data_IF_959882175915
#
_entry.id   IF_959882175915
#
_cell.length_a   1.000
_cell.length_b   1.000
_cell.length_c   1.000
_cell.angle_alpha   90.00
_cell.angle_beta   90.00
_cell.angle_gamma   90.00
#
_symmetry.space_group_name_H-M   'P 1'
#
loop_
_entity.id
_entity.type
_entity.pdbx_description
1 polymer ?
#
# COMPACT_ATOMS: atom_id res chain seq x y z
N UNK A 1 -12.08 -3.80 20.06
CA UNK A 1 -10.90 -4.17 19.18
C UNK A 1 -9.48 -4.46 19.40
N UNK A 2 -8.72 -5.18 18.88
CA UNK A 2 -7.86 -5.87 19.13
C UNK A 2 -6.35 -5.04 19.05
N UNK A 3 -5.75 -4.88 20.44
CA UNK A 3 -4.72 -4.17 19.91
C UNK A 3 -3.59 -4.79 19.25
N UNK A 4 -3.54 -5.97 18.70
CA UNK A 4 -2.29 -6.26 17.88
C UNK A 4 -3.35 -6.32 16.31
N UNK A 5 -4.57 -6.27 15.73
CA UNK A 5 -5.05 -6.04 14.52
C UNK A 5 -5.44 -4.63 14.24
N UNK A 6 -4.40 -4.01 13.53
CA UNK A 6 -4.41 -2.55 13.11
C UNK A 6 -4.46 -2.77 11.40
N UNK A 7 -5.99 -2.59 11.15
CA UNK A 7 -6.28 -2.54 9.87
C UNK A 7 -4.77 -1.66 9.01
N UNK A 8 -4.47 -2.57 7.80
CA UNK A 8 -3.59 -1.45 6.82
C UNK A 8 -3.86 -0.27 6.60
N UNK A 9 -5.22 -0.12 6.93
CA UNK A 9 -5.56 1.53 6.45
C UNK A 9 -4.70 2.20 7.53
N UNK A 10 -4.81 2.26 8.23
CA UNK A 10 -4.01 3.24 9.19
C UNK A 10 -2.69 2.18 9.52
N UNK A 11 -2.29 1.13 9.44
CA UNK A 11 -0.77 0.87 9.53
C UNK A 11 0.19 1.01 8.34
N UNK A 12 -0.60 1.34 6.97
CA UNK A 12 0.01 2.06 5.77
C UNK A 12 -0.24 3.34 5.53
N UNK A 13 -0.91 3.88 6.32
CA UNK A 13 -1.58 5.45 5.94
C UNK A 13 -0.75 6.58 4.91
N UNK A 14 0.81 6.86 6.33
CA UNK A 14 1.58 7.24 5.11
C UNK A 14 1.84 7.12 3.56
N UNK A 15 2.20 5.81 3.80
CA UNK A 15 2.29 5.16 2.21
C UNK A 15 1.13 5.22 1.51
N UNK A 16 -0.04 5.19 1.63
CA UNK A 16 -1.26 4.91 0.96
C UNK A 16 -1.07 6.67 0.64
N UNK A 17 -0.78 7.70 1.38
CA UNK A 17 -0.74 9.21 1.05
C UNK A 17 0.12 9.40 -0.10
N UNK A 18 1.10 8.83 -0.14
CA UNK A 18 2.29 8.79 -0.77
C UNK A 18 2.00 8.62 -2.61
N UNK A 19 1.23 6.68 -2.08
CA UNK A 19 0.59 6.33 -3.79
C UNK A 19 0.03 7.38 -4.26
N UNK A 20 -0.98 7.50 -3.86
CA UNK A 20 -2.25 8.63 -4.42
C UNK A 20 -1.43 9.99 -4.77
N UNK A 21 -0.50 10.37 -4.43
CA UNK A 21 0.28 11.89 -4.71
C UNK A 21 0.78 11.24 -6.04
N UNK A 22 1.06 10.04 -5.99
CA UNK A 22 1.72 9.70 -7.33
C UNK A 22 0.64 9.28 -8.15
N UNK A 23 -0.79 9.38 -8.17
CA UNK A 23 -1.59 9.26 -9.16
C UNK A 23 -2.17 7.91 -8.96
N UNK A 24 -1.85 6.96 -8.11
CA UNK A 24 -2.20 5.86 -7.82
C UNK A 24 -3.75 6.24 -7.09
N UNK A 25 -4.61 6.18 -7.13
CA UNK A 25 -5.87 6.33 -6.61
C UNK A 25 -6.66 5.26 -6.38
N UNK A 26 -6.45 3.86 -6.60
CA UNK A 26 -7.27 2.81 -6.16
C UNK A 26 -6.85 2.24 -4.84
N UNK A 27 -7.67 2.13 -3.75
CA UNK A 27 -7.25 2.52 -2.74
C UNK A 27 -7.07 0.62 -2.11
N UNK A 28 -8.28 -0.20 -3.01
CA UNK A 28 -7.66 -1.27 -2.67
C UNK A 28 -6.47 -2.04 -3.33
N UNK A 29 -6.21 -1.50 -4.40
CA UNK A 29 -5.02 -2.41 -4.89
C UNK A 29 -3.67 -1.65 -4.60
N UNK A 30 -3.67 -0.62 -3.46
CA UNK A 30 -2.60 0.69 -3.13
C UNK A 30 -2.44 -0.61 -1.93
N UNK A 31 -3.35 -0.38 -1.03
CA UNK A 31 -3.36 -1.98 0.17
C UNK A 31 -2.36 -3.28 -0.05
N UNK A 32 -3.10 -3.71 -1.28
CA UNK A 32 -2.29 -5.36 -1.40
C UNK A 32 -1.22 -4.88 -1.91
N UNK A 33 -0.73 -3.94 -2.49
CA UNK A 33 0.50 -4.18 -2.80
C UNK A 33 1.38 -3.40 -1.58
N UNK A 34 0.86 -2.96 -0.76
CA UNK A 34 1.70 -2.58 0.81
C UNK A 34 1.64 -3.54 1.25
N UNK A 35 0.58 -4.61 1.73
CA UNK A 35 1.04 -5.70 2.28
C UNK A 35 1.63 -6.52 1.79
N UNK A 36 1.96 -6.58 0.19
CA UNK A 36 2.51 -7.73 -0.24
C UNK A 36 3.96 -7.42 -0.55
N UNK A 37 4.06 -6.31 0.18
CA UNK A 37 5.55 -5.21 0.03
C UNK A 37 6.21 -5.26 1.40
N UNK A 38 5.19 -5.08 2.56
CA UNK A 38 5.06 -5.09 4.04
C UNK A 38 5.28 -3.42 4.00
N UNK A 39 4.86 -3.05 3.68
CA UNK A 39 4.92 -1.29 3.29
C UNK A 39 6.08 -0.35 2.84
N UNK A 40 6.49 -0.93 1.79
CA UNK A 40 7.84 -0.40 0.84
C UNK A 40 7.05 0.04 0.02
N UNK A 41 6.97 1.70 -0.71
CA UNK A 41 6.26 2.44 -1.22
C UNK A 41 7.42 1.75 -2.66
N UNK A 42 7.83 1.63 -2.45
CA UNK A 42 9.09 1.75 -3.78
C UNK A 42 8.42 0.24 -4.42
N UNK A 43 8.84 -0.87 -3.89
CA UNK A 43 8.21 -2.17 -4.36
C UNK A 43 6.82 -2.23 -4.54
N UNK A 44 5.95 -1.20 -3.96
CA UNK A 44 3.93 -1.19 -4.27
C UNK A 44 4.07 -0.71 -5.84
N UNK A 45 4.96 0.17 -5.67
CA UNK A 45 4.81 0.88 -6.95
C UNK A 45 5.11 0.16 -8.12
N UNK A 46 5.75 -0.85 -7.94
CA UNK A 46 6.57 -1.96 -9.38
C UNK A 46 5.47 -2.68 -9.10
N UNK A 47 4.91 -3.64 -8.28
CA UNK A 47 3.62 -3.90 -8.37
C UNK A 47 2.42 -3.77 -9.00
N UNK A 48 1.90 -2.30 -8.53
CA UNK A 48 1.24 -0.97 -9.27
C UNK A 48 1.14 -1.15 -10.71
N UNK A 49 2.66 -0.92 -11.36
CA UNK A 49 2.71 -0.98 -12.74
C UNK A 49 3.07 -2.16 -13.72
N UNK A 50 3.14 -3.33 -12.35
CA UNK A 50 3.05 -4.63 -12.96
C UNK A 50 4.29 -4.74 -13.81
N UNK A 51 5.78 -4.31 -13.37
CA UNK A 51 6.34 -4.53 -13.41
C UNK A 51 7.44 -6.17 -13.17
N UNK A 52 6.89 -6.43 -12.03
CA UNK A 52 6.45 -7.61 -11.35
C UNK A 52 6.18 -8.88 -11.71
N UNK A 53 6.14 -9.42 -12.67
CA UNK A 53 5.42 -10.60 -13.55
C UNK A 53 4.45 -12.13 -12.40
#
# INVERSE_FOLDING_TARGET
MSIFAVPPEELYATQLAQLQEMGFFDTQENIRALIATAGNVHAAVERLLGYIG
#
